data_IF_366103488804
#
_entry.id   IF_366103488804
#
_cell.length_a   1.000
_cell.length_b   1.000
_cell.length_c   1.000
_cell.angle_alpha   90.00
_cell.angle_beta   90.00
_cell.angle_gamma   90.00
#
_symmetry.space_group_name_H-M   'P 1'
#
loop_
_entity.id
_entity.type
_entity.pdbx_description
1 polymer ?
#
# COMPACT_ATOMS: atom_id res chain seq x y z
N UNK A 1 -17.80 1.04 -18.24
CA UNK A 1 -18.11 1.44 -16.94
C UNK A 1 -18.20 2.43 -16.88
N UNK A 2 -19.51 2.70 -15.75
CA UNK A 2 -19.64 4.15 -15.40
C UNK A 2 -19.41 4.77 -14.09
N UNK A 3 -18.00 4.45 -14.19
CA UNK A 3 -17.24 5.38 -12.66
C UNK A 3 -17.33 6.98 -12.96
N UNK A 4 -18.23 7.74 -12.55
CA UNK A 4 -17.93 8.87 -12.16
C UNK A 4 -16.50 9.75 -11.62
N UNK A 5 -15.66 10.08 -12.50
CA UNK A 5 -14.27 10.64 -12.33
C UNK A 5 -14.35 12.12 -12.39
N UNK A 6 -13.85 12.33 -10.95
CA UNK A 6 -13.56 13.99 -10.73
C UNK A 6 -13.03 14.71 -10.12
N UNK A 7 -11.97 15.27 -10.10
CA UNK A 7 -10.76 15.84 -10.42
C UNK A 7 -11.44 16.88 -8.62
N UNK A 8 -10.76 16.90 -7.17
CA UNK A 8 -10.89 17.87 -6.19
C UNK A 8 -9.60 17.66 -5.68
N UNK A 9 -9.93 18.79 -4.69
CA UNK A 9 -8.76 19.06 -3.88
C UNK A 9 -9.17 18.04 -2.40
N UNK A 10 -8.21 17.54 -1.81
CA UNK A 10 -8.39 16.50 -0.60
C UNK A 10 -7.50 16.54 0.67
N UNK A 11 -7.50 16.89 1.84
CA UNK A 11 -6.89 17.49 2.62
C UNK A 11 -5.79 18.70 2.62
N UNK A 12 -4.72 17.86 2.95
CA UNK A 12 -3.44 18.68 2.22
C UNK A 12 -2.87 17.50 1.57
N UNK A 13 -2.88 16.93 0.26
CA UNK A 13 -2.46 15.83 -0.63
C UNK A 13 -2.63 17.11 -1.90
N UNK A 14 -3.00 18.36 -1.98
CA UNK A 14 -3.25 19.01 -3.34
C UNK A 14 -4.33 18.12 -4.26
N UNK A 15 -3.93 18.50 -5.61
CA UNK A 15 -5.05 18.27 -6.73
C UNK A 15 -5.22 16.44 -6.27
N UNK A 16 -6.14 15.86 -6.20
CA UNK A 16 -6.47 14.46 -6.52
C UNK A 16 -7.59 14.24 -7.36
N UNK A 17 -7.78 13.04 -7.78
CA UNK A 17 -8.64 12.35 -8.63
C UNK A 17 -9.83 11.83 -7.90
N UNK A 18 -11.22 11.36 -7.77
CA UNK A 18 -12.47 10.97 -7.52
C UNK A 18 -12.35 9.37 -8.23
N UNK A 19 -12.11 8.60 -8.23
CA UNK A 19 -13.31 7.72 -9.05
C UNK A 19 -14.23 6.54 -7.85
N UNK A 20 -15.40 6.80 -8.78
CA UNK A 20 -16.30 6.06 -7.93
C UNK A 20 -17.45 5.32 -8.70
N UNK A 21 -18.00 4.39 -8.33
CA UNK A 21 -18.76 3.48 -9.01
C UNK A 21 -20.23 3.66 -8.72
N UNK A 22 -20.63 4.57 -7.46
CA UNK A 22 -21.66 4.73 -7.06
C UNK A 22 -22.22 4.28 -6.16
N UNK A 23 -21.53 3.02 -5.08
CA UNK A 23 -21.25 2.31 -3.92
C UNK A 23 -19.97 2.56 -3.71
N UNK A 24 -18.77 2.53 -4.25
CA UNK A 24 -17.59 2.95 -3.29
C UNK A 24 -16.74 4.24 -3.82
N UNK A 25 -16.10 4.75 -3.43
CA UNK A 25 -15.10 6.25 -3.89
C UNK A 25 -13.64 5.76 -3.28
N UNK A 26 -12.77 5.63 -4.43
CA UNK A 26 -11.51 5.91 -4.49
C UNK A 26 -10.65 7.48 -4.37
N UNK A 27 -10.07 8.14 -3.77
CA UNK A 27 -9.19 9.22 -3.90
C UNK A 27 -8.12 9.14 -4.18
N UNK A 28 -7.23 9.34 -5.37
CA UNK A 28 -5.99 9.20 -5.61
C UNK A 28 -4.97 10.57 -5.80
N UNK A 29 -3.93 10.71 -5.40
CA UNK A 29 -3.49 12.35 -5.13
C UNK A 29 -2.90 11.90 -6.76
N UNK A 30 -2.71 13.20 -7.24
CA UNK A 30 -2.14 13.29 -8.46
C UNK A 30 -1.20 14.80 -8.98
N UNK A 31 -1.12 14.96 -7.76
CA UNK A 31 0.01 16.35 -7.18
C UNK A 31 1.38 15.46 -6.79
N UNK A 32 1.74 14.25 -6.61
CA UNK A 32 2.14 13.66 -5.56
C UNK A 32 2.16 12.02 -6.06
N UNK A 33 3.05 11.38 -6.12
CA UNK A 33 2.77 9.75 -5.67
C UNK A 33 2.53 9.09 -7.13
N UNK A 34 1.78 7.95 -7.71
CA UNK A 34 0.32 8.32 -6.76
C UNK A 34 0.22 7.47 -5.62
N UNK A 35 -0.72 7.90 -4.94
CA UNK A 35 -0.97 7.31 -3.77
C UNK A 35 -2.96 6.88 -3.07
N UNK A 36 -3.46 6.09 -3.03
CA UNK A 36 -4.59 5.74 -3.43
C UNK A 36 -5.34 6.11 -1.65
N UNK A 37 -5.73 7.74 -1.32
CA UNK A 37 -5.72 8.02 -0.09
C UNK A 37 -6.70 8.16 0.54
N UNK A 38 -7.71 7.51 -0.15
CA UNK A 38 -8.87 7.62 0.49
C UNK A 38 -9.67 5.89 -0.37
N UNK A 39 -10.40 5.30 0.31
CA UNK A 39 -11.39 4.18 -0.43
C UNK A 39 -12.13 4.07 0.93
N UNK A 40 -13.52 4.15 0.20
CA UNK A 40 -14.63 3.34 1.41
C UNK A 40 -16.36 4.01 0.25
N UNK A 41 -17.21 3.44 1.26
CA UNK A 41 -18.40 3.34 0.71
C UNK A 41 -18.76 4.97 0.25
N UNK A 42 -19.55 5.33 -0.33
CA UNK A 42 -20.30 6.79 -0.49
C UNK A 42 -20.93 7.38 0.58
N UNK A 43 -20.30 8.14 1.16
CA UNK A 43 -20.62 8.88 2.10
C UNK A 43 -20.01 8.20 3.49
N UNK A 44 -19.35 7.31 3.27
CA UNK A 44 -18.49 6.24 4.63
C UNK A 44 -17.29 6.93 5.04
N UNK A 45 -17.09 6.31 6.13
CA UNK A 45 -15.88 6.96 6.38
C UNK A 45 -14.20 6.10 5.44
N UNK A 46 -13.21 6.75 5.44
CA UNK A 46 -12.01 6.60 5.25
C UNK A 46 -11.55 5.12 5.22
N UNK A 47 -11.11 4.17 4.81
CA UNK A 47 -10.74 2.95 5.61
C UNK A 47 -8.79 3.08 5.46
N UNK A 48 -8.84 4.08 4.96
CA UNK A 48 -6.67 4.27 5.12
C UNK A 48 -6.82 5.19 5.73
N UNK A 49 -5.10 5.09 6.44
CA UNK A 49 -4.62 5.79 7.12
C UNK A 49 -3.83 7.11 6.63
N UNK A 50 -4.14 8.60 6.74
CA UNK A 50 -3.88 9.37 6.54
C UNK A 50 -2.67 10.34 7.16
N UNK A 51 -1.20 10.20 6.69
CA UNK A 51 -0.50 11.03 7.31
C UNK A 51 -0.01 12.54 7.18
N UNK A 52 -1.18 12.60 7.52
CA UNK A 52 -1.65 14.08 7.61
C UNK A 52 -0.32 15.20 7.66
N UNK A 53 0.49 14.90 9.11
CA UNK A 53 1.69 15.68 9.34
C UNK A 53 3.13 15.03 9.45
N UNK A 54 3.32 14.44 7.65
CA UNK A 54 4.02 13.96 7.13
C UNK A 54 4.99 13.45 8.19
N UNK A 55 4.42 12.86 9.76
CA UNK A 55 5.25 12.28 10.74
C UNK A 55 6.18 11.19 10.38
N UNK A 56 5.94 10.23 9.19
CA UNK A 56 6.82 9.43 8.53
C UNK A 56 7.24 9.62 7.65
N UNK A 57 8.69 9.99 7.31
CA UNK A 57 9.41 10.48 6.25
C UNK A 57 10.62 9.75 6.22
N UNK A 58 11.57 9.49 5.27
CA UNK A 58 13.12 9.14 5.48
C UNK A 58 13.69 10.20 4.45
N UNK A 59 15.23 11.00 5.03
CA UNK A 59 15.47 11.47 4.76
C UNK A 59 16.87 11.82 4.71
N UNK A 60 17.74 10.00 5.18
CA UNK A 60 18.92 10.15 5.17
C UNK A 60 20.20 11.04 3.99
N UNK A 61 21.21 10.89 4.58
CA UNK A 61 21.79 11.74 3.33
C UNK A 61 22.08 11.33 1.99
N UNK A 62 22.07 9.64 2.32
CA UNK A 62 22.40 8.87 0.57
C UNK A 62 21.20 9.16 -0.46
N UNK A 63 19.77 9.53 0.58
CA UNK A 63 19.13 9.79 -0.42
C UNK A 63 19.25 11.32 -1.21
N UNK A 64 19.72 12.09 -0.69
CA UNK A 64 20.00 13.59 -1.33
C UNK A 64 21.42 13.25 -2.09
N UNK A 65 21.94 12.13 -1.91
CA UNK A 65 23.17 12.52 -2.96
C UNK A 65 22.95 11.68 -3.97
N UNK A 66 21.73 10.70 -3.96
CA UNK A 66 21.51 9.91 -5.44
C UNK A 66 20.40 10.67 -5.74
N UNK A 67 19.69 11.46 -5.14
CA UNK A 67 18.35 11.56 -5.92
C UNK A 67 18.50 13.30 -6.04
N UNK A 68 19.16 13.70 -5.24
CA UNK A 68 19.39 15.51 -5.17
C UNK A 68 18.49 15.61 -4.26
N UNK A 69 19.60 17.56 -3.87
CA UNK A 69 19.19 18.14 -2.73
C UNK A 69 17.59 18.26 -2.68
N UNK A 70 17.46 18.28 -0.90
CA UNK A 70 16.11 18.01 -0.44
C UNK A 70 15.00 16.64 -0.51
N UNK A 71 15.85 15.56 -1.41
CA UNK A 71 15.44 14.32 -1.55
C UNK A 71 14.76 13.65 -0.65
N UNK A 72 13.55 13.38 -0.14
CA UNK A 72 13.11 12.50 1.17
C UNK A 72 12.20 11.86 0.49
N UNK A 73 11.66 10.46 0.96
CA UNK A 73 10.52 9.82 1.02
C UNK A 73 9.27 10.18 2.31
N UNK A 74 8.53 10.11 1.69
CA UNK A 74 7.18 10.34 2.59
C UNK A 74 6.12 9.71 2.87
N UNK A 75 5.79 8.64 3.63
CA UNK A 75 4.90 7.42 3.53
C UNK A 75 3.27 8.15 3.40
N UNK A 76 3.15 9.54 3.80
CA UNK A 76 1.44 10.38 3.01
C UNK A 76 0.57 9.45 3.44
N UNK A 77 0.29 8.12 4.04
CA UNK A 77 -0.53 6.57 4.13
C UNK A 77 -1.53 6.16 2.92
N UNK A 78 -1.87 5.61 2.98
CA UNK A 78 -2.83 5.42 1.78
C UNK A 78 -2.39 4.09 1.66
N UNK A 79 -2.78 4.17 0.39
CA UNK A 79 -2.56 2.95 -0.59
C UNK A 79 -0.92 3.35 -1.71
N UNK A 80 0.09 2.22 -1.75
CA UNK A 80 0.95 2.65 -2.89
C UNK A 80 1.37 1.69 -3.48
N UNK A 81 2.91 1.10 -4.03
CA UNK A 81 3.80 0.34 -5.13
C UNK A 81 4.75 0.30 -4.00
N UNK A 82 4.97 -0.40 -3.84
CA UNK A 82 7.05 -0.72 -2.59
C UNK A 82 7.38 -1.74 -3.79
N UNK A 83 9.17 -1.54 -3.98
CA UNK A 83 9.87 -2.70 -4.55
C UNK A 83 11.04 -3.33 -3.44
N UNK A 84 11.22 -4.42 -3.87
CA UNK A 84 11.60 -5.64 -2.88
C UNK A 84 12.92 -6.47 -3.63
N UNK A 85 13.78 -6.44 -2.83
CA UNK A 85 14.03 -6.66 -1.53
C UNK A 85 14.17 -4.85 -0.93
N UNK A 86 13.53 -4.78 -0.02
CA UNK A 86 13.62 -2.90 0.47
C UNK A 86 15.49 -2.84 0.26
N UNK A 87 15.95 -1.63 0.38
CA UNK A 87 17.25 -0.83 -0.15
C UNK A 87 16.97 0.45 0.09
N UNK A 88 17.75 0.99 0.61
CA UNK A 88 18.27 2.35 0.48
C UNK A 88 19.47 2.97 -0.52
N UNK A 89 18.81 3.63 -1.29
CA UNK A 89 18.22 4.44 -1.27
C UNK A 89 16.70 3.94 -2.19
N UNK A 90 16.88 2.94 -3.20
CA UNK A 90 15.99 2.66 -3.81
C UNK A 90 14.45 2.54 -3.56
N UNK A 91 14.12 1.59 -2.46
CA UNK A 91 12.83 1.52 -2.06
C UNK A 91 12.65 2.88 -1.62
N UNK A 92 13.27 3.69 -1.19
CA UNK A 92 12.74 4.79 -0.71
C UNK A 92 13.03 6.09 -1.61
N UNK A 93 12.69 6.09 -3.15
CA UNK A 93 12.31 6.58 -4.43
C UNK A 93 11.27 7.88 -3.62
N UNK A 94 11.97 9.05 -3.56
CA UNK A 94 10.94 10.12 -3.40
C UNK A 94 9.93 10.47 -4.55
N UNK A 95 9.04 10.05 -4.27
CA UNK A 95 7.62 9.54 -5.42
C UNK A 95 6.70 11.27 -5.34
N UNK A 96 7.64 12.74 -5.02
CA UNK A 96 6.41 13.47 -4.56
C UNK A 96 6.55 14.18 -6.20
N UNK A 97 6.56 13.77 -7.28
CA UNK A 97 6.16 14.47 -8.23
C UNK A 97 4.85 14.30 -8.86
N UNK A 98 4.31 15.05 -9.67
CA UNK A 98 2.92 14.65 -10.44
C UNK A 98 2.93 13.55 -11.47
N UNK A 99 1.81 13.16 -11.21
CA UNK A 99 1.23 11.60 -11.54
C UNK A 99 -0.21 12.38 -12.64
N UNK A 100 0.66 11.59 -14.22
CA UNK A 100 -0.44 11.39 -15.35
C UNK A 100 -1.09 10.66 -14.98
N UNK A 101 -2.77 10.81 -15.03
CA UNK A 101 -3.62 9.68 -14.99
C UNK A 101 -4.55 9.77 -16.89
N UNK A 102 -4.87 8.80 -17.19
CA UNK A 102 -5.76 8.32 -18.18
C UNK A 102 -6.70 8.07 -17.87
N UNK A 103 -8.62 7.64 -18.38
CA UNK A 103 -9.05 7.28 -18.29
C UNK A 103 -9.24 6.13 -19.38
N UNK A 104 -9.13 4.94 -19.07
CA UNK A 104 -9.61 3.74 -19.78
C UNK A 104 -10.92 3.38 -20.09
N UNK A 105 -11.30 2.87 -20.97
CA UNK A 105 -12.90 2.12 -20.59
C UNK A 105 -12.98 1.17 -19.76
N UNK A 106 -11.96 0.80 -19.19
CA UNK A 106 -12.04 -0.46 -17.70
C UNK A 106 -11.25 -0.08 -16.79
N UNK A 107 -10.55 1.10 -17.18
CA UNK A 107 -9.86 1.30 -15.55
C UNK A 107 -9.25 2.67 -15.54
N UNK A 108 -9.12 3.24 -14.71
CA UNK A 108 -8.50 4.43 -14.65
C UNK A 108 -6.63 4.19 -14.35
N UNK A 109 -5.93 4.59 -15.27
CA UNK A 109 -4.63 4.88 -15.17
C UNK A 109 -3.52 5.68 -14.34
N UNK A 110 -2.71 5.30 -13.39
CA UNK A 110 -2.03 6.40 -12.83
C UNK A 110 -0.52 6.25 -13.06
N UNK A 111 -0.08 6.95 -13.45
CA UNK A 111 1.47 6.67 -14.30
C UNK A 111 2.62 8.40 -13.26
N UNK A 112 3.63 7.55 -12.85
CA UNK A 112 4.51 8.78 -11.96
C UNK A 112 5.69 8.66 -13.30
N UNK A 113 6.31 9.89 -12.94
CA UNK A 113 7.52 9.98 -13.83
C UNK A 113 8.80 8.85 -13.72
N UNK A 114 8.99 8.63 -14.51
CA UNK A 114 9.80 7.32 -14.97
C UNK A 114 11.13 7.61 -13.58
N UNK A 115 11.56 6.49 -12.98
CA UNK A 115 12.48 6.81 -11.99
C UNK A 115 13.72 6.33 -12.62
N UNK A 116 14.52 7.65 -12.87
CA UNK A 116 15.79 7.31 -14.32
C UNK A 116 16.73 6.89 -13.14
N UNK A 117 16.60 7.02 -11.71
CA UNK A 117 18.01 6.82 -10.82
C UNK A 117 17.59 5.19 -10.73
N UNK A 118 16.37 4.77 -10.63
CA UNK A 118 16.32 3.43 -10.17
C UNK A 118 15.72 2.18 -11.75
N UNK A 119 16.13 2.80 -12.62
CA UNK A 119 15.59 2.51 -14.13
C UNK A 119 13.99 1.71 -14.01
N UNK A 120 13.05 2.71 -13.39
CA UNK A 120 11.88 2.18 -13.28
C UNK A 120 10.72 2.98 -13.61
N UNK A 121 9.89 2.31 -14.36
CA UNK A 121 8.76 2.88 -14.36
C UNK A 121 7.44 2.48 -14.18
N UNK A 122 6.57 2.89 -13.28
CA UNK A 122 5.58 2.23 -12.37
C UNK A 122 4.08 3.14 -12.49
N UNK A 123 3.38 2.16 -12.76
CA UNK A 123 1.95 2.27 -13.18
C UNK A 123 1.12 1.87 -11.87
N UNK A 124 0.46 2.28 -11.94
CA UNK A 124 -1.30 1.72 -11.12
C UNK A 124 -2.10 1.90 -11.46
N UNK A 125 -3.18 1.38 -11.96
CA UNK A 125 -4.44 1.33 -12.08
C UNK A 125 -5.66 0.80 -11.21
N UNK A 126 -6.83 1.49 -11.13
CA UNK A 126 -7.70 1.12 -10.68
C UNK A 126 -9.04 0.48 -11.73
N UNK A 127 -9.77 -0.63 -10.73
CA UNK A 127 -10.84 -0.92 -11.81
C UNK A 127 -12.12 -1.32 -10.52
N UNK A 128 -13.05 -0.27 -10.75
CA UNK A 128 -14.24 -0.95 -10.37
C UNK A 128 -15.23 -1.19 -11.34
N UNK A 129 -16.29 -2.55 -10.75
CA UNK A 129 -17.38 -2.60 -11.14
C UNK A 129 -18.98 -1.92 -11.60
N UNK A 130 -19.51 -1.77 -11.90
CA UNK A 130 -20.79 -1.02 -12.14
C UNK A 130 -21.43 -2.10 -10.30
N UNK A 131 -21.98 -1.34 -9.33
CA UNK A 131 -22.51 -1.64 -7.88
C UNK A 131 -21.37 -2.99 -7.26
N UNK A 132 -20.24 -3.10 -7.52
CA UNK A 132 -19.18 -3.54 -6.99
C UNK A 132 -18.86 -3.23 -5.70
N UNK A 133 -18.95 -3.40 -4.46
CA UNK A 133 -18.13 -3.52 -3.38
C UNK A 133 -16.61 -3.04 -2.94
N UNK A 134 -16.09 -3.84 -3.94
CA UNK A 134 -15.03 -4.07 -4.19
C UNK A 134 -14.07 -3.20 -5.28
N UNK A 135 -12.56 -3.24 -5.12
CA UNK A 135 -12.19 -2.59 -6.23
C UNK A 135 -10.58 -3.00 -6.45
N UNK A 136 -10.65 -3.23 -7.76
CA UNK A 136 -9.45 -3.85 -7.99
C UNK A 136 -7.72 -3.40 -8.34
N UNK A 137 -6.86 -2.82 -7.98
CA UNK A 137 -5.69 -2.32 -7.99
C UNK A 137 -4.87 -3.36 -8.60
N UNK A 138 -4.06 -3.00 -9.86
CA UNK A 138 -3.18 -3.45 -10.64
C UNK A 138 -2.13 -2.46 -10.45
N UNK A 139 -0.78 -3.19 -10.06
CA UNK A 139 0.24 -2.45 -10.03
C UNK A 139 1.36 -2.71 -11.44
N UNK A 140 1.70 -2.44 -12.04
CA UNK A 140 2.74 -2.78 -12.98
C UNK A 140 4.29 -1.97 -13.01
N UNK A 141 5.46 -2.84 -12.90
CA UNK A 141 6.55 -2.18 -13.40
C UNK A 141 7.00 -2.21 -14.70
N UNK A 142 7.91 -1.14 -15.61
CA UNK A 142 8.66 -1.57 -16.51
C UNK A 142 9.92 -1.02 -16.88
N UNK A 143 11.01 -2.44 -16.31
CA UNK A 143 12.33 -2.34 -16.90
C UNK A 143 12.74 -1.21 -17.71
N UNK A 144 13.27 -0.19 -17.30
CA UNK A 144 13.56 1.18 -18.10
C UNK A 144 15.44 0.90 -18.80
N UNK A 145 16.29 -0.64 -17.59
CA UNK A 145 17.36 -0.92 -18.32
C UNK A 145 17.53 -1.82 -19.29
N UNK A 146 18.93 -2.24 -19.93
CA UNK A 146 19.29 -2.74 -20.75
C UNK A 146 19.49 -4.25 -20.30
N UNK A 147 19.94 -4.42 -18.91
CA UNK A 147 19.94 -5.29 -18.13
C UNK A 147 19.10 -6.11 -17.37
N UNK A 148 18.94 -7.22 -16.92
CA UNK A 148 17.64 -7.79 -15.83
C UNK A 148 18.23 -7.34 -14.46
N UNK A 149 16.66 -7.17 -14.18
CA UNK A 149 16.37 -6.26 -13.08
C UNK A 149 15.72 -7.81 -12.09
N UNK A 150 16.18 -8.28 -10.42
CA UNK A 150 15.80 -8.77 -9.82
C UNK A 150 15.17 -7.83 -8.79
N UNK A 151 13.95 -7.92 -9.27
CA UNK A 151 12.99 -6.59 -8.36
C UNK A 151 11.23 -7.14 -7.88
N UNK A 152 10.72 -7.03 -6.95
CA UNK A 152 9.89 -7.31 -6.58
C UNK A 152 8.61 -6.28 -6.33
N UNK A 153 7.60 -6.56 -6.56
CA UNK A 153 6.28 -6.00 -6.65
C UNK A 153 5.68 -6.28 -5.08
N UNK A 154 5.35 -4.86 -4.36
CA UNK A 154 4.37 -4.74 -3.26
C UNK A 154 3.02 -4.06 -2.53
N UNK A 155 2.19 -4.50 -2.80
CA UNK A 155 1.24 -3.18 -2.63
C UNK A 155 1.64 -3.19 -1.01
N UNK A 156 1.36 -1.68 -0.46
CA UNK A 156 1.05 -1.08 0.61
C UNK A 156 0.25 -0.74 1.03
N UNK A 157 -0.26 -1.16 1.86
CA UNK A 157 -1.79 -0.62 2.28
C UNK A 157 -1.75 -0.13 3.86
N UNK A 158 -1.69 1.51 3.91
CA UNK A 158 -1.89 1.85 5.24
C UNK A 158 -3.11 2.29 5.91
N UNK A 159 -3.89 1.24 6.88
CA UNK A 159 -4.87 1.26 7.35
C UNK A 159 -5.18 1.95 8.63
N UNK A 160 -6.42 2.34 8.99
CA UNK A 160 -6.90 3.33 10.00
C UNK A 160 -6.71 2.71 11.33
N UNK A 161 -5.65 3.76 12.24
CA UNK A 161 -5.47 2.90 13.33
C UNK A 161 -6.66 2.38 14.39
N UNK A 162 -6.62 1.68 15.21
CA UNK A 162 -6.86 0.76 16.50
C UNK A 162 -7.57 -0.12 15.63
N UNK A 163 -7.50 -0.93 14.83
CA UNK A 163 -7.99 -2.12 13.99
C UNK A 163 -7.12 -3.53 14.36
N UNK A 164 -7.61 -4.69 13.77
CA UNK A 164 -6.93 -5.79 13.98
C UNK A 164 -6.98 -6.21 12.27
N UNK A 165 -5.73 -7.08 12.49
CA UNK A 165 -5.43 -7.36 11.21
C UNK A 165 -5.55 -9.26 11.36
N UNK A 166 -6.14 -9.73 10.07
CA UNK A 166 -6.36 -11.22 9.98
C UNK A 166 -5.77 -11.29 9.51
N UNK A 167 -5.36 -12.83 9.51
CA UNK A 167 -4.58 -13.42 8.55
C UNK A 167 -4.53 -14.73 8.54
N UNK A 168 -5.04 -15.77 7.93
CA UNK A 168 -5.41 -17.23 7.94
C UNK A 168 -4.39 -18.06 7.79
N UNK A 169 -3.91 -18.69 8.51
CA UNK A 169 -3.17 -19.72 8.46
C UNK A 169 -3.17 -20.96 7.57
N UNK A 170 -2.11 -21.50 6.94
CA UNK A 170 -2.16 -22.73 6.37
C UNK A 170 -2.69 -23.58 6.61
N UNK A 171 -3.75 -24.61 5.64
CA UNK A 171 -4.48 -25.78 6.73
C UNK A 171 -3.20 -26.90 6.31
N UNK A 172 -3.88 -27.32 7.18
CA UNK A 172 -3.28 -29.12 7.67
C UNK A 172 -3.35 -29.74 6.79
N UNK A 173 -4.55 -29.63 5.78
CA UNK A 173 -4.72 -30.62 4.70
C UNK A 173 -3.92 -31.22 3.73
N UNK A 174 -3.13 -30.38 3.10
CA UNK A 174 -2.27 -30.91 2.27
C UNK A 174 -1.54 -31.76 2.29
N UNK A 175 -0.80 -31.89 3.46
CA UNK A 175 -0.01 -32.83 3.92
C UNK A 175 0.69 -32.39 5.94
N UNK A 176 0.05 -33.70 6.03
CA UNK A 176 0.80 -33.63 7.76
C UNK A 176 1.85 -33.39 7.91
N UNK A 177 2.90 -33.95 6.97
CA UNK A 177 4.85 -33.81 7.17
C UNK A 177 5.43 -33.01 6.91
N UNK A 178 4.85 -31.95 5.80
CA UNK A 178 5.95 -30.82 5.57
C UNK A 178 5.50 -29.85 5.94
N UNK A 179 6.32 -28.96 6.32
CA UNK A 179 6.45 -27.36 7.04
C UNK A 179 5.87 -26.69 5.87
N UNK A 180 4.30 -26.25 6.45
CA UNK A 180 3.92 -25.10 5.76
C UNK A 180 3.45 -23.76 6.07
N UNK A 181 4.19 -23.62 7.33
CA UNK A 181 4.21 -22.15 8.01
C UNK A 181 5.33 -21.40 8.29
N UNK A 182 5.56 -20.51 7.25
CA UNK A 182 7.07 -20.11 7.81
C UNK A 182 6.58 -18.45 8.41
N UNK A 183 7.30 -17.94 9.59
CA UNK A 183 7.29 -16.81 9.80
C UNK A 183 8.54 -16.06 9.92
N UNK A 184 8.47 -14.56 8.82
CA UNK A 184 9.50 -13.69 9.04
C UNK A 184 9.52 -12.44 9.57
N UNK A 185 10.56 -11.71 10.65
CA UNK A 185 10.55 -10.68 11.58
C UNK A 185 11.32 -9.78 11.20
N UNK A 186 11.60 -9.06 11.18
CA UNK A 186 12.34 -8.04 11.00
C UNK A 186 13.64 -7.59 12.02
N UNK A 187 14.72 -7.54 12.06
CA UNK A 187 15.38 -7.19 13.25
C UNK A 187 15.05 -6.88 14.48
N UNK A 188 14.17 -5.81 14.29
CA UNK A 188 13.87 -4.84 15.11
C UNK A 188 12.18 -5.33 15.93
N UNK A 189 11.80 -6.76 15.87
CA UNK A 189 10.63 -6.78 15.67
C UNK A 189 10.63 -8.00 16.77
N UNK A 190 10.19 -7.39 18.02
CA UNK A 190 9.79 -8.36 19.23
C UNK A 190 8.96 -9.62 18.91
N UNK A 191 9.79 -10.74 19.51
CA UNK A 191 8.47 -12.01 18.80
C UNK A 191 7.82 -12.36 19.98
N UNK A 192 7.93 -11.72 20.99
CA UNK A 192 6.75 -11.52 22.13
C UNK A 192 5.87 -11.03 22.65
N UNK A 193 5.84 -9.73 20.61
CA UNK A 193 5.00 -8.46 20.81
C UNK A 193 3.87 -8.86 21.26
N UNK A 194 3.31 -8.63 22.24
CA UNK A 194 1.72 -9.32 22.84
C UNK A 194 0.03 -8.64 21.71
N UNK A 195 0.84 -7.49 20.52
CA UNK A 195 -0.05 -7.32 19.47
C UNK A 195 -0.86 -8.19 19.18
N UNK A 196 0.57 -9.35 18.76
CA UNK A 196 0.67 -10.81 17.67
C UNK A 196 -0.25 -11.87 18.22
N UNK A 197 -1.23 -12.58 18.10
CA UNK A 197 -1.53 -13.65 18.55
C UNK A 197 -1.70 -14.43 17.68
N UNK A 198 -1.59 -16.04 17.76
CA UNK A 198 -1.41 -17.19 16.88
C UNK A 198 -2.10 -18.02 17.72
N UNK A 199 -3.50 -18.31 16.41
CA UNK A 199 -4.88 -19.19 17.11
C UNK A 199 -3.98 -20.32 15.70
N UNK A 200 -5.10 -21.31 16.35
CA UNK A 200 -5.18 -22.45 14.94
C UNK A 200 -5.55 -22.40 13.96
N UNK A 201 -6.62 -21.51 13.19
CA UNK A 201 -7.20 -21.04 12.18
C UNK A 201 -6.09 -19.64 11.68
N UNK A 202 -6.19 -18.71 12.38
CA UNK A 202 -5.58 -17.34 11.89
C UNK A 202 -4.74 -16.95 13.12
N UNK A 203 -3.67 -15.88 12.33
CA UNK A 203 -2.92 -15.09 13.21
C UNK A 203 -3.51 -13.85 13.00
N UNK A 204 -3.61 -13.00 14.47
CA UNK A 204 -4.31 -11.74 14.63
C UNK A 204 -3.27 -10.51 14.93
N UNK A 205 -3.20 -9.13 14.40
CA UNK A 205 -2.56 -8.57 14.70
C UNK A 205 -2.94 -7.16 15.28
N UNK A 206 -3.12 -6.76 16.17
CA UNK A 206 -4.14 -5.61 16.80
C UNK A 206 -2.77 -4.27 16.67
N UNK A 207 -3.52 -3.26 16.02
CA UNK A 207 -2.66 -2.09 16.49
C UNK A 207 -3.22 -1.15 17.64
N UNK A 208 -2.00 -0.98 18.20
CA UNK A 208 -2.39 -0.48 19.39
C UNK A 208 -1.55 0.71 19.85
N UNK A 209 -2.20 1.71 19.75
CA UNK A 209 -0.77 3.46 20.20
C UNK A 209 -0.63 3.52 21.02
N UNK A 210 -0.55 2.69 22.37
CA UNK A 210 0.05 2.95 23.66
C UNK A 210 1.23 2.05 23.62
N UNK A 211 1.46 1.19 22.16
CA UNK A 211 3.48 0.63 21.54
C UNK A 211 4.12 1.15 20.83
N UNK A 212 5.14 1.71 21.97
CA UNK A 212 6.03 2.51 21.02
C UNK A 212 7.24 1.94 19.80
N UNK A 213 6.98 0.59 20.10
CA UNK A 213 7.92 -0.50 19.18
C UNK A 213 7.09 -0.35 18.00
N UNK A 214 8.31 -0.75 16.88
CA UNK A 214 7.78 -0.76 15.55
C UNK A 214 7.53 -2.34 15.41
N UNK A 215 6.86 -2.89 14.74
CA UNK A 215 6.44 -4.32 14.27
C UNK A 215 6.09 -5.03 13.14
N UNK A 216 7.26 -5.44 12.36
CA UNK A 216 6.51 -5.92 11.02
C UNK A 216 6.69 -7.82 10.66
N UNK A 217 6.72 -8.37 10.08
CA UNK A 217 6.21 -9.82 10.39
C UNK A 217 5.69 -10.32 8.74
N UNK A 218 6.37 -11.33 8.32
CA UNK A 218 6.07 -11.68 6.43
C UNK A 218 5.67 -13.30 7.38
N UNK A 219 4.37 -13.57 6.40
CA UNK A 219 4.09 -15.08 6.49
C UNK A 219 3.68 -15.45 5.04
N UNK A 220 4.18 -16.97 4.92
CA UNK A 220 3.89 -17.57 3.26
C UNK A 220 2.17 -17.70 3.45
N UNK A 221 1.42 -16.30 3.04
CA UNK A 221 -0.62 -16.98 3.06
C UNK A 221 -0.64 -17.76 2.07
N UNK A 222 -0.89 -18.68 1.84
CA UNK A 222 -1.75 -19.55 0.77
C UNK A 222 -3.24 -19.53 0.17
N UNK A 223 -4.22 -18.97 0.94
CA UNK A 223 -4.79 -18.32 1.16
C UNK A 223 -5.69 -17.24 0.36
N UNK A 224 -4.41 -16.36 0.01
CA UNK A 224 -4.18 -15.17 -0.67
C UNK A 224 -4.99 -13.64 -0.34
N UNK A 225 -5.57 -14.07 0.85
CA UNK A 225 -6.59 -12.92 1.49
C UNK A 225 -5.43 -12.67 2.85
N UNK A 226 -6.48 -11.43 3.37
CA UNK A 226 -6.00 -10.78 4.43
C UNK A 226 -7.00 -9.91 5.23
N UNK A 227 -7.77 -10.01 6.14
CA UNK A 227 -8.89 -8.57 6.53
C UNK A 227 -8.19 -7.77 7.78
N UNK A 228 -8.76 -6.89 7.78
CA UNK A 228 -8.83 -5.35 8.80
C UNK A 228 -9.82 -5.24 9.20
N UNK A 229 -10.24 -5.43 10.41
CA UNK A 229 -11.51 -5.07 11.65
C UNK A 229 -11.04 -3.93 11.78
N UNK A 230 -12.15 -2.85 11.85
CA UNK A 230 -12.04 -1.35 12.69
C UNK A 230 -13.71 -0.85 12.83
N UNK A 231 -13.74 -0.83 14.13
CA UNK A 231 -15.03 0.08 14.50
C UNK A 231 -16.21 -0.28 13.62
N UNK A 232 -16.18 -1.54 13.51
CA UNK A 232 -17.22 -2.39 12.28
C UNK A 232 -17.45 -2.38 11.32
N UNK A 233 -16.24 -1.69 10.30
CA UNK A 233 -15.84 -1.82 8.93
C UNK A 233 -14.92 -3.22 8.84
N UNK A 234 -15.31 -3.83 8.03
CA UNK A 234 -14.20 -5.08 6.85
C UNK A 234 -13.44 -4.29 5.87
N UNK A 235 -12.51 -4.76 5.81
CA UNK A 235 -11.67 -3.94 4.48
C UNK A 235 -10.77 -6.12 4.28
#
# INVERSE_FOLDING_TARGET
MACEIKELEFENYGNCLSVSNGMIEAVVTIDVGPRIIYFGFIGGENVLYNDLNREYRCAEPILQEHYGENAQYFAYGGHRLWTSPERIPESYYPDNKPVIYAILPESVSFTQPPQKENGLALTMEIMMSDNAKDMMVVHSAQNLVKDSMLEGLSGCTMLRPGGTLVIPQNSTEESPYIPNRSYAFWPYTRVSDSRIDFREKYITVRQNPTFSNPFRMGTNNYSNWAAYLNQDSFL
#
